data_IF_936484192050
#
_entry.id   IF_936484192050
#
_cell.length_a   1.000
_cell.length_b   1.000
_cell.length_c   1.000
_cell.angle_alpha   90.00
_cell.angle_beta   90.00
_cell.angle_gamma   90.00
#
_symmetry.space_group_name_H-M   'P 1'
#
loop_
_entity.id
_entity.type
_entity.pdbx_description
1 polymer ?
#
# COMPACT_ATOMS: atom_id res chain seq x y z
N UNK A 1 -4.51 26.64 -40.55
CA UNK A 1 -3.99 25.07 -40.35
C UNK A 1 -2.84 25.32 -39.47
N UNK A 2 -2.64 25.19 -38.33
CA UNK A 2 -2.18 24.77 -37.32
C UNK A 2 -1.88 23.22 -37.16
N UNK A 3 -0.86 22.91 -38.19
CA UNK A 3 -0.18 21.57 -37.98
C UNK A 3 1.33 22.05 -36.96
N UNK A 4 0.50 21.82 -35.97
CA UNK A 4 1.47 21.87 -34.95
C UNK A 4 1.36 20.15 -34.05
N UNK A 5 0.95 18.89 -35.03
CA UNK A 5 1.58 17.37 -34.66
C UNK A 5 2.88 17.91 -33.33
N UNK A 6 3.14 17.09 -32.73
CA UNK A 6 3.16 15.66 -32.41
C UNK A 6 3.48 15.73 -30.97
N UNK A 7 2.89 15.00 -29.74
CA UNK A 7 3.47 14.43 -28.30
C UNK A 7 3.90 12.80 -29.68
N UNK A 8 4.78 13.03 -29.98
CA UNK A 8 6.00 12.06 -30.52
C UNK A 8 6.45 11.55 -29.45
N UNK A 9 6.24 10.49 -28.94
CA UNK A 9 6.62 9.40 -28.01
C UNK A 9 6.59 8.43 -28.00
N UNK A 10 7.59 8.00 -29.20
CA UNK A 10 8.28 6.86 -28.82
C UNK A 10 7.74 5.71 -28.76
N UNK A 11 7.51 4.24 -30.00
CA UNK A 11 6.94 3.30 -29.55
C UNK A 11 8.50 2.24 -28.93
N UNK A 12 8.75 2.27 -27.79
CA UNK A 12 9.59 1.28 -27.25
C UNK A 12 9.54 1.24 -25.37
N UNK A 13 8.45 0.44 -25.33
CA UNK A 13 8.10 0.00 -24.21
C UNK A 13 6.93 -1.06 -23.84
N UNK A 14 5.93 -1.15 -24.91
CA UNK A 14 5.03 -2.88 -24.58
C UNK A 14 4.81 -3.82 -23.67
N UNK A 15 6.25 -4.34 -23.61
CA UNK A 15 7.02 -5.21 -23.02
C UNK A 15 7.45 -5.02 -21.44
N UNK A 16 7.60 -3.91 -21.07
CA UNK A 16 7.35 -3.17 -19.31
C UNK A 16 6.57 -2.51 -19.07
N UNK A 17 5.43 -2.13 -19.99
CA UNK A 17 4.79 -1.38 -19.70
C UNK A 17 3.50 -1.97 -18.88
N UNK A 18 2.94 -3.79 -19.17
CA UNK A 18 2.61 -4.45 -18.65
C UNK A 18 2.27 -4.89 -17.07
N UNK A 19 3.99 -4.92 -16.63
CA UNK A 19 4.43 -5.03 -15.51
C UNK A 19 3.91 -3.95 -14.82
N UNK A 20 4.46 -2.26 -15.09
CA UNK A 20 4.22 -1.39 -14.31
C UNK A 20 2.87 -0.71 -14.41
N UNK A 21 1.63 -1.37 -15.16
CA UNK A 21 0.38 -0.76 -15.37
C UNK A 21 -0.19 -1.87 -13.50
N UNK A 22 0.24 -3.31 -13.62
CA UNK A 22 -0.33 -4.38 -12.82
C UNK A 22 -0.12 -4.00 -11.38
N UNK A 23 1.26 -3.32 -11.37
CA UNK A 23 2.22 -2.99 -9.88
C UNK A 23 1.71 -1.55 -9.29
N UNK A 24 1.25 -0.26 -10.76
CA UNK A 24 0.03 0.81 -10.28
C UNK A 24 -1.23 0.38 -9.88
N UNK A 25 -1.95 -0.51 -10.49
CA UNK A 25 -2.78 -0.75 -9.84
C UNK A 25 -3.15 -1.86 -8.40
N UNK A 26 -2.10 -2.86 -8.43
CA UNK A 26 -2.01 -2.98 -6.72
C UNK A 26 -1.58 -1.91 -6.10
N UNK A 27 -0.57 -1.10 -6.31
CA UNK A 27 0.22 -0.13 -5.16
C UNK A 27 -1.62 0.69 -4.47
N UNK A 28 -2.22 1.27 -5.65
CA UNK A 28 -3.95 2.31 -6.01
C UNK A 28 -4.80 1.36 -5.05
N UNK A 29 -5.00 -0.32 -5.23
CA UNK A 29 -5.55 -1.05 -4.51
C UNK A 29 -5.21 -1.03 -3.26
N UNK A 30 -4.01 -1.02 -2.78
CA UNK A 30 -3.57 -0.54 -1.44
C UNK A 30 -3.57 0.40 -0.77
N UNK A 31 -3.47 1.43 -1.91
CA UNK A 31 -4.10 3.26 -0.86
C UNK A 31 -5.54 3.11 -0.51
N UNK A 32 -6.29 2.54 -1.38
CA UNK A 32 -7.52 2.53 -1.08
C UNK A 32 -8.19 1.38 -0.16
N UNK A 33 -7.47 0.56 0.72
CA UNK A 33 -7.35 -0.30 1.67
C UNK A 33 -7.83 -1.85 1.47
N UNK A 34 -8.09 -1.81 -0.16
CA UNK A 34 -8.60 -2.89 -0.70
C UNK A 34 -7.11 -4.43 -1.07
N UNK A 35 -6.54 -4.61 0.45
CA UNK A 35 -5.49 -5.45 0.36
C UNK A 35 -6.13 -7.06 -0.50
N UNK A 36 -7.18 -7.17 0.11
CA UNK A 36 -7.30 -8.62 -0.89
C UNK A 36 -7.67 -8.56 -2.45
N UNK A 37 -7.72 -7.27 -3.01
CA UNK A 37 -8.02 -6.93 -4.34
C UNK A 37 -6.32 -7.17 -4.61
N UNK A 38 -5.70 -5.98 -4.19
CA UNK A 38 -4.21 -6.44 -4.46
C UNK A 38 -3.63 -8.24 -4.00
N UNK A 39 -3.97 -8.19 -3.60
CA UNK A 39 -3.57 -10.06 -3.27
C UNK A 39 -3.49 -10.80 -4.71
N UNK A 40 -4.92 -10.46 -4.52
CA UNK A 40 -5.60 -11.34 -5.77
C UNK A 40 -4.68 -10.65 -7.31
N UNK A 41 -4.77 -9.96 -7.42
CA UNK A 41 -4.06 -8.73 -8.91
C UNK A 41 -2.69 -9.60 -8.70
N UNK A 42 -2.03 -9.20 -7.46
CA UNK A 42 -0.54 -9.75 -7.69
C UNK A 42 -0.46 -11.21 -7.77
N UNK A 43 -1.42 -12.33 -7.44
CA UNK A 43 -1.64 -13.68 -7.65
C UNK A 43 -1.63 -13.85 -8.74
N UNK A 44 -2.44 -13.41 -9.80
CA UNK A 44 -2.81 -13.53 -11.06
C UNK A 44 -1.89 -13.29 -12.08
N UNK A 45 -1.06 -11.90 -11.59
CA UNK A 45 0.14 -11.54 -12.34
C UNK A 45 0.94 -12.51 -12.07
N UNK A 46 1.72 -12.98 -10.84
CA UNK A 46 2.72 -13.56 -10.84
C UNK A 46 2.81 -14.98 -10.56
N UNK A 47 1.53 -15.54 -10.30
CA UNK A 47 1.13 -16.76 -10.22
C UNK A 47 1.51 -17.47 -8.85
N UNK A 48 2.18 -16.44 -7.77
CA UNK A 48 2.23 -16.66 -6.42
C UNK A 48 1.40 -17.67 -5.61
N UNK A 49 1.60 -18.04 -4.52
CA UNK A 49 0.91 -18.95 -3.74
C UNK A 49 0.38 -17.94 -3.10
N UNK A 50 -1.06 -18.07 -2.42
CA UNK A 50 -1.90 -17.30 -1.58
C UNK A 50 -1.02 -16.83 -0.49
N UNK A 51 -0.51 -17.40 0.04
CA UNK A 51 0.79 -17.46 0.83
C UNK A 51 1.52 -15.94 0.73
N UNK A 52 2.83 -16.63 0.00
CA UNK A 52 3.47 -15.54 -0.98
C UNK A 52 2.85 -14.41 -0.92
N UNK A 53 1.91 -14.21 -1.69
CA UNK A 53 1.27 -12.76 -2.52
C UNK A 53 0.42 -12.20 -1.25
N UNK A 54 0.12 -12.48 -0.24
CA UNK A 54 -0.28 -12.12 0.95
C UNK A 54 0.81 -11.33 1.63
N UNK A 55 2.07 -12.10 2.04
CA UNK A 55 3.49 -11.57 2.40
C UNK A 55 4.32 -10.83 1.75
N UNK A 56 4.61 -11.00 0.35
CA UNK A 56 4.53 -9.81 -0.35
C UNK A 56 4.08 -8.18 -0.40
N UNK A 57 2.59 -8.43 -0.10
CA UNK A 57 1.70 -7.21 -0.48
C UNK A 57 1.65 -6.92 1.50
N UNK A 58 1.81 -7.50 2.29
CA UNK A 58 1.85 -7.43 3.36
C UNK A 58 3.45 -6.57 3.57
N UNK A 59 4.48 -7.16 3.22
CA UNK A 59 5.94 -6.09 3.24
C UNK A 59 5.52 -4.63 2.15
N UNK A 60 4.89 -4.86 1.62
CA UNK A 60 4.86 -3.65 0.68
C UNK A 60 4.08 -2.44 1.43
N UNK A 61 2.97 -3.07 2.19
CA UNK A 61 2.12 -2.04 3.17
C UNK A 61 3.01 -1.55 4.45
N UNK A 62 3.85 -2.41 4.82
CA UNK A 62 4.63 -1.97 5.90
C UNK A 62 5.41 -0.87 5.25
N UNK A 63 6.43 -1.24 4.46
CA UNK A 63 7.68 -0.63 3.89
C UNK A 63 7.25 1.02 3.32
N UNK A 64 5.48 1.03 2.85
CA UNK A 64 5.11 2.42 2.17
C UNK A 64 4.24 2.83 3.45
N UNK A 65 4.04 2.82 4.64
CA UNK A 65 3.69 3.00 5.46
C UNK A 65 2.37 3.49 5.16
N UNK A 66 1.62 2.61 4.31
CA UNK A 66 0.21 3.19 3.63
C UNK A 66 -0.55 2.85 4.95
N UNK A 67 -0.99 3.62 5.42
CA UNK A 67 -1.68 4.33 6.19
C UNK A 67 -3.41 4.42 6.57
N UNK A 68 -3.61 3.00 6.24
CA UNK A 68 -5.24 2.63 6.30
C UNK A 68 -5.83 3.27 7.60
N UNK A 69 -6.34 4.34 7.49
CA UNK A 69 -6.83 4.65 8.53
C UNK A 69 -7.88 3.37 9.29
N UNK A 70 -7.71 2.81 9.90
CA UNK A 70 -7.81 1.73 11.16
C UNK A 70 -7.03 2.97 12.45
N UNK A 71 -8.60 3.56 13.14
CA UNK A 71 -8.13 4.25 14.47
C UNK A 71 -7.86 3.24 15.43
N UNK A 72 -6.27 4.47 15.67
CA UNK A 72 -5.16 3.75 17.07
C UNK A 72 -4.41 4.80 17.63
N UNK A 73 -4.96 5.92 16.79
CA UNK A 73 -4.22 7.33 17.69
C UNK A 73 -5.06 7.32 18.92
N UNK A 74 -6.29 7.13 19.01
CA UNK A 74 -7.11 7.53 20.16
C UNK A 74 -6.41 6.14 21.42
N UNK A 75 -6.92 5.48 20.91
CA UNK A 75 -6.23 4.29 21.64
C UNK A 75 -4.43 4.50 22.66
N UNK A 76 -3.86 4.52 21.52
CA UNK A 76 -2.66 5.18 22.27
C UNK A 76 -2.41 6.23 23.01
N UNK A 77 -3.26 7.27 22.73
CA UNK A 77 -3.36 8.42 23.60
C UNK A 77 -4.37 8.04 24.94
N UNK A 78 -4.69 6.92 25.20
CA UNK A 78 -5.73 6.88 26.14
C UNK A 78 -5.15 5.48 26.83
N UNK A 79 -4.32 4.53 26.51
CA UNK A 79 -3.27 3.75 26.81
C UNK A 79 -1.90 4.81 27.57
N UNK A 80 -1.52 5.01 26.76
CA UNK A 80 0.04 5.94 27.20
C UNK A 80 -0.44 6.56 28.60
N UNK A 81 -1.80 7.61 28.33
CA UNK A 81 -2.28 8.30 29.63
C UNK A 81 -2.44 7.28 30.59
N UNK A 82 -3.27 6.30 30.79
CA UNK A 82 -3.51 5.64 31.75
C UNK A 82 -2.01 4.88 32.85
N UNK A 83 -1.60 4.92 31.25
CA UNK A 83 0.22 3.72 32.32
C UNK A 83 1.00 5.10 32.82
N UNK A 84 0.76 6.44 32.26
CA UNK A 84 1.09 7.57 33.25
C UNK A 84 0.41 7.75 34.64
N UNK A 85 -0.79 7.85 34.56
CA UNK A 85 -1.09 7.72 35.60
C UNK A 85 -0.44 6.85 37.29
N UNK A 86 -0.35 5.72 36.21
CA UNK A 86 -0.52 4.41 37.31
C UNK A 86 0.74 4.77 38.01
N UNK A 87 2.01 4.98 36.75
CA UNK A 87 3.51 5.29 37.25
C UNK A 87 3.48 6.09 38.43
N UNK A 88 2.78 7.24 37.93
CA UNK A 88 2.46 8.13 38.90
C UNK A 88 1.58 8.24 40.63
N UNK A 89 1.11 7.04 40.41
CA UNK A 89 0.67 6.75 41.71
C UNK A 89 1.48 5.33 42.54
N UNK A 90 2.23 4.37 41.78
CA UNK A 90 3.33 4.16 42.56
C UNK A 90 4.62 4.59 42.94
N UNK A 91 4.78 6.08 42.07
CA UNK A 91 6.17 6.37 42.83
C UNK A 91 5.85 7.67 43.89
N UNK A 92 4.60 7.60 44.21
CA UNK A 92 3.87 8.42 45.16
C UNK A 92 3.60 7.68 46.22
#
# INVERSE_FOLDING_TARGET
MNDENQPDSSGQDDAANGQSEVAQHILESLRQGNKIQAIKDYRESTGAGLKESKEAIEALIEKYDIQMKSGCASMLLLASSLVMVLLFVWIR
#
